data_IF_086554651893
#
_entry.id   IF_086554651893
#
_cell.length_a   1.000
_cell.length_b   1.000
_cell.length_c   1.000
_cell.angle_alpha   90.00
_cell.angle_beta   90.00
_cell.angle_gamma   90.00
#
_symmetry.space_group_name_H-M   'P 1'
#
loop_
_entity.id
_entity.type
_entity.pdbx_description
1 polymer ?
#
# COMPACT_ATOMS: atom_id res chain seq x y z
N UNK A 1 12.36 -0.42 17.45
CA UNK A 1 11.02 -0.40 16.58
C UNK A 1 11.04 -0.89 15.84
N UNK A 2 10.97 -1.96 15.02
CA UNK A 2 10.95 -2.08 13.72
C UNK A 2 9.93 -1.21 13.17
N UNK A 3 10.44 -1.09 11.70
CA UNK A 3 9.32 -0.30 10.97
C UNK A 3 8.51 -1.43 10.60
N UNK A 4 7.49 -0.98 9.66
CA UNK A 4 6.61 -1.46 8.57
C UNK A 4 7.17 -1.86 7.29
N UNK A 5 7.31 -3.00 6.44
CA UNK A 5 8.36 -3.17 5.69
C UNK A 5 7.26 -2.90 3.92
N UNK A 6 7.38 -2.60 3.12
CA UNK A 6 6.78 -3.05 1.93
C UNK A 6 6.58 -4.37 1.70
N UNK A 7 7.23 -5.61 2.46
CA UNK A 7 6.56 -6.59 2.50
C UNK A 7 5.47 -6.99 2.98
N UNK A 8 5.90 -6.63 4.13
CA UNK A 8 4.70 -6.60 5.39
C UNK A 8 3.27 -6.34 4.59
N UNK A 9 3.45 -5.28 4.42
CA UNK A 9 2.16 -4.50 3.27
C UNK A 9 1.61 -4.90 2.07
N UNK A 10 3.03 -5.47 1.31
CA UNK A 10 2.04 -6.20 0.44
C UNK A 10 1.09 -7.58 0.69
N UNK A 11 1.90 -8.24 1.44
CA UNK A 11 0.70 -9.17 1.90
C UNK A 11 -0.30 -8.92 2.76
N UNK A 12 -0.01 -8.25 2.81
CA UNK A 12 -1.53 -7.54 4.01
C UNK A 12 -2.78 -7.12 2.88
N UNK A 13 -1.94 -6.67 1.76
CA UNK A 13 -3.07 -5.88 0.70
C UNK A 13 -2.98 -7.33 -0.25
N UNK A 14 -2.70 -8.22 -0.31
CA UNK A 14 -2.45 -9.47 -1.26
C UNK A 14 -3.82 -10.31 -0.38
N UNK A 15 -3.84 -10.06 0.65
CA UNK A 15 -5.00 -10.57 1.58
C UNK A 15 -6.42 -10.44 1.44
N UNK A 16 -6.05 -8.73 1.65
CA UNK A 16 -7.57 -8.11 2.05
C UNK A 16 -7.92 -7.66 0.50
N UNK A 17 -7.06 -7.55 -0.62
CA UNK A 17 -7.83 -7.14 -2.16
C UNK A 17 -8.27 -8.32 -2.78
N UNK A 18 -7.93 -9.41 -2.27
CA UNK A 18 -7.90 -10.43 -2.98
C UNK A 18 -6.91 -11.01 -4.52
N UNK A 19 -6.00 -10.55 -4.34
CA UNK A 19 -5.33 -10.18 -5.46
C UNK A 19 -3.57 -10.69 -5.27
N UNK A 20 -3.30 -11.72 -5.63
CA UNK A 20 -2.28 -12.27 -5.86
C UNK A 20 -0.42 -11.25 -6.26
N UNK A 21 -1.02 -10.51 -7.07
CA UNK A 21 0.35 -10.07 -8.10
C UNK A 21 0.49 -8.67 -7.26
N UNK A 22 0.38 -8.49 -6.52
CA UNK A 22 1.58 -7.78 -5.61
C UNK A 22 2.59 -7.63 -5.11
N UNK A 23 3.67 -6.60 -5.53
CA UNK A 23 5.12 -7.44 -5.51
C UNK A 23 5.54 -5.82 -4.27
N UNK A 24 6.78 -5.87 -3.44
CA UNK A 24 7.51 -4.79 -2.48
C UNK A 24 8.38 -4.55 -3.16
N UNK A 25 8.75 -2.92 -3.66
CA UNK A 25 9.51 -2.38 -3.69
C UNK A 25 10.01 -2.28 -5.43
N UNK A 26 9.26 -2.94 -5.95
CA UNK A 26 9.44 -3.26 -7.26
C UNK A 26 7.66 -3.52 -8.45
N UNK A 27 7.65 -3.71 -9.27
CA UNK A 27 6.55 -3.70 -10.02
C UNK A 27 7.10 -4.79 -11.37
N UNK A 28 6.31 -5.80 -11.64
CA UNK A 28 6.18 -6.97 -13.03
C UNK A 28 5.88 -6.30 -14.00
N UNK A 29 6.57 -5.59 -14.31
CA UNK A 29 5.76 -4.84 -16.25
C UNK A 29 5.90 -5.77 -17.20
N UNK A 30 5.65 -7.12 -16.72
CA UNK A 30 5.27 -8.38 -18.08
C UNK A 30 4.00 -8.66 -17.56
N UNK A 31 3.64 -8.51 -16.11
CA UNK A 31 1.90 -8.57 -15.71
C UNK A 31 0.79 -7.45 -16.63
N UNK A 32 -0.15 -7.84 -17.02
CA UNK A 32 -1.31 -6.87 -17.33
C UNK A 32 -1.92 -6.03 -15.77
N UNK A 33 -2.03 -6.63 -15.32
CA UNK A 33 -2.95 -6.91 -13.87
C UNK A 33 -1.58 -6.77 -13.21
N UNK A 34 -0.98 -5.93 -11.95
CA UNK A 34 -1.06 -6.00 -11.12
C UNK A 34 -0.11 -5.03 -10.35
N UNK A 35 0.37 -4.79 -8.96
CA UNK A 35 0.31 -4.17 -8.00
C UNK A 35 1.97 -4.22 -7.08
N UNK A 36 2.74 -2.80 -7.52
CA UNK A 36 3.65 -2.73 -6.52
C UNK A 36 3.39 -1.78 -5.88
N UNK A 37 4.38 -1.82 -4.26
CA UNK A 37 4.27 -1.07 -3.43
C UNK A 37 5.50 -0.64 -2.90
N UNK A 38 5.37 0.94 -2.52
CA UNK A 38 6.63 1.51 -2.84
C UNK A 38 6.44 2.29 -1.72
N UNK A 39 7.81 2.76 -1.34
CA UNK A 39 7.63 4.29 -0.05
C UNK A 39 7.74 5.52 -0.96
N UNK A 40 7.15 5.85 -0.36
CA UNK A 40 6.41 7.32 -0.88
C UNK A 40 7.41 8.53 -0.17
N UNK A 41 8.18 8.37 1.19
CA UNK A 41 8.35 9.13 1.35
C UNK A 41 10.13 8.26 2.44
N UNK A 42 10.41 9.51 2.76
CA UNK A 42 11.83 8.70 3.52
C UNK A 42 11.24 8.78 4.91
N UNK A 43 11.98 7.15 5.37
CA UNK A 43 11.35 6.80 6.48
C UNK A 43 12.49 7.06 7.57
N UNK A 44 12.38 7.77 8.44
CA UNK A 44 12.89 8.81 9.78
C UNK A 44 12.53 7.68 11.13
N UNK A 45 13.46 7.25 11.67
CA UNK A 45 13.11 6.60 12.59
C UNK A 45 12.95 7.69 14.24
N UNK A 46 11.77 7.12 15.15
CA UNK A 46 11.85 7.54 15.73
C UNK A 46 11.85 7.37 17.08
N UNK A 47 13.09 8.28 17.73
CA UNK A 47 13.13 7.66 19.17
C UNK A 47 12.27 7.99 20.19
N UNK A 48 11.97 6.88 20.66
CA UNK A 48 10.98 7.06 21.71
C UNK A 48 11.42 6.86 23.40
N UNK A 49 11.64 8.04 24.41
CA UNK A 49 12.10 7.88 25.32
C UNK A 49 11.03 8.04 26.66
N UNK A 50 10.77 6.60 26.83
CA UNK A 50 9.91 6.40 27.96
C UNK A 50 8.56 5.58 28.05
N UNK A 51 8.40 5.44 26.87
CA UNK A 51 6.97 4.62 26.68
C UNK A 51 7.09 4.07 25.18
N UNK A 52 6.14 2.89 25.35
CA UNK A 52 6.40 1.53 24.58
C UNK A 52 5.10 1.52 23.53
N UNK A 53 4.21 2.94 23.58
CA UNK A 53 2.93 2.58 23.03
C UNK A 53 3.21 3.89 21.63
N UNK A 54 4.15 3.47 20.77
CA UNK A 54 4.55 4.58 19.73
C UNK A 54 3.87 4.15 18.87
N UNK A 55 3.12 5.13 18.27
CA UNK A 55 2.55 4.93 16.99
C UNK A 55 3.45 5.48 15.46
N UNK A 56 3.94 4.47 14.49
CA UNK A 56 4.59 5.48 13.59
C UNK A 56 3.43 5.35 12.40
N UNK A 57 3.86 6.08 11.83
CA UNK A 57 3.49 6.31 9.67
C UNK A 57 4.80 5.56 8.66
N UNK A 58 3.91 5.08 7.92
CA UNK A 58 4.78 4.45 7.26
C UNK A 58 4.21 5.35 5.98
N UNK A 59 4.44 5.69 5.13
CA UNK A 59 3.59 6.62 3.85
C UNK A 59 4.43 5.86 2.64
N UNK A 60 3.58 5.30 1.79
CA UNK A 60 3.51 3.93 0.75
C UNK A 60 2.93 4.90 -0.32
N UNK A 61 3.43 4.26 -1.25
CA UNK A 61 2.73 4.54 -2.76
C UNK A 61 2.12 3.48 -3.25
N UNK A 62 1.12 2.68 -3.90
CA UNK A 62 1.00 1.76 -4.38
C UNK A 62 0.65 2.45 -6.11
N UNK A 63 1.56 1.74 -6.78
CA UNK A 63 1.71 1.93 -8.35
C UNK A 63 0.86 0.54 -8.71
N UNK A 64 -0.76 0.62 -9.50
CA UNK A 64 -2.00 0.03 -10.09
C UNK A 64 -1.27 -0.07 -11.42
N UNK A 65 -1.15 -1.22 -12.07
CA UNK A 65 -1.45 -1.06 -13.57
C UNK A 65 -2.53 -2.24 -13.50
N UNK A 66 -3.56 -1.90 -14.28
CA UNK A 66 -4.59 -2.74 -14.56
C UNK A 66 -5.24 -3.06 -16.32
N UNK A 67 -4.99 -3.37 -17.08
CA UNK A 67 -5.36 -3.59 -18.38
C UNK A 67 -4.81 -2.58 -19.57
N UNK A 68 -5.98 -2.75 -20.29
CA UNK A 68 -5.78 -1.76 -21.15
C UNK A 68 -7.19 -0.69 -21.31
N UNK A 69 -8.01 -1.00 -20.79
CA UNK A 69 -9.68 -0.24 -20.95
C UNK A 69 -9.51 0.56 -19.39
N UNK A 70 -9.57 2.24 -19.54
CA UNK A 70 -9.46 3.34 -19.00
C UNK A 70 -10.58 3.06 -17.56
N UNK A 71 -11.89 2.44 -17.91
CA UNK A 71 -13.00 2.56 -17.02
C UNK A 71 -12.68 1.69 -16.35
N UNK A 72 -12.38 0.48 -16.53
CA UNK A 72 -11.96 -1.12 -15.73
C UNK A 72 -10.98 -0.52 -15.18
N UNK A 73 -9.79 0.12 -15.12
CA UNK A 73 -8.45 0.25 -14.26
C UNK A 73 -9.02 1.82 -13.09
N UNK A 74 -9.72 2.25 -13.72
CA UNK A 74 -10.44 3.80 -12.94
C UNK A 74 -10.77 2.97 -11.77
N UNK A 75 -11.80 2.37 -11.98
CA UNK A 75 -13.13 1.45 -10.97
C UNK A 75 -12.18 0.74 -10.23
N UNK A 76 -11.11 -0.08 -10.94
CA UNK A 76 -10.22 -1.14 -9.83
C UNK A 76 -9.54 -0.45 -8.83
N UNK A 77 -8.98 0.87 -9.27
CA UNK A 77 -8.06 1.67 -8.52
C UNK A 77 -9.19 2.54 -7.61
N UNK A 78 -9.88 2.84 -7.41
CA UNK A 78 -10.80 3.21 -6.51
C UNK A 78 -11.41 1.89 -5.78
N UNK A 79 -11.67 0.96 -6.07
CA UNK A 79 -12.11 0.18 -5.44
C UNK A 79 -10.97 -0.31 -4.21
N UNK A 80 -9.80 -0.41 -4.55
CA UNK A 80 -8.77 -0.81 -3.62
C UNK A 80 -8.52 0.28 -3.27
N UNK A 81 -8.71 1.57 -3.11
CA UNK A 81 -8.48 3.09 -2.91
C UNK A 81 -9.38 2.75 -1.04
N UNK A 82 -10.37 2.36 -1.69
CA UNK A 82 -11.38 2.23 -0.48
C UNK A 82 -11.60 1.32 -0.19
N UNK A 83 -10.87 -0.39 0.02
CA UNK A 83 -10.69 -1.21 0.73
C UNK A 83 -9.75 -0.89 1.85
N UNK A 84 -8.86 -0.35 1.23
CA UNK A 84 -7.51 0.33 1.87
C UNK A 84 -7.55 1.16 3.30
N UNK A 85 -9.16 2.18 2.71
CA UNK A 85 -9.16 3.39 3.30
C UNK A 85 -10.34 2.51 4.80
N UNK A 86 -10.77 1.16 4.69
CA UNK A 86 -11.96 0.68 5.67
C UNK A 86 -10.79 -0.11 6.65
N UNK A 87 -9.77 0.26 6.59
CA UNK A 87 -8.76 -0.80 7.08
C UNK A 87 -8.66 -0.45 8.86
N UNK A 88 -8.94 -0.82 9.85
CA UNK A 88 -8.73 -0.54 11.25
C UNK A 88 -8.57 -2.02 11.99
N UNK A 89 -7.45 -1.47 12.63
CA UNK A 89 -6.46 -2.69 13.70
C UNK A 89 -6.17 -3.90 12.68
N UNK A 90 -5.87 -3.74 11.77
CA UNK A 90 -5.33 -4.74 10.76
C UNK A 90 -4.05 -5.73 11.49
N UNK A 91 -3.92 -6.76 12.08
CA UNK A 91 -2.67 -7.21 12.01
C UNK A 91 -2.15 -7.39 10.59
N UNK A 92 -0.40 -6.89 10.77
CA UNK A 92 0.21 -7.31 9.46
C UNK A 92 1.95 -7.56 9.62
N UNK A 93 1.75 -8.79 10.23
CA UNK A 93 2.77 -9.80 10.89
C UNK A 93 3.09 -9.01 12.32
N UNK A 94 4.26 -8.64 12.42
CA UNK A 94 4.49 -8.00 14.23
C UNK A 94 4.26 -6.42 14.31
N UNK A 95 2.95 -6.27 13.42
CA UNK A 95 2.88 -4.61 13.38
C UNK A 95 1.44 -4.88 13.55
N UNK A 96 0.28 -3.64 13.67
CA UNK A 96 -0.85 -3.34 13.98
C UNK A 96 -1.21 -2.23 12.79
N UNK A 97 -1.38 -2.47 12.22
CA UNK A 97 -2.17 -1.52 10.90
C UNK A 97 -3.12 -0.31 11.88
N UNK A 98 -3.22 0.31 12.86
CA UNK A 98 -4.48 0.99 13.32
C UNK A 98 -5.38 1.78 12.52
N UNK A 99 -4.94 2.42 11.61
CA UNK A 99 -5.99 2.80 10.52
C UNK A 99 -5.43 3.56 8.83
N UNK A 100 -4.96 3.28 7.89
CA UNK A 100 -4.92 4.12 7.24
C UNK A 100 -5.57 5.13 6.05
N UNK A 101 -4.66 6.05 6.06
CA UNK A 101 -5.47 7.47 5.13
C UNK A 101 -5.06 7.51 4.13
N UNK A 102 -5.89 7.28 2.99
CA UNK A 102 -5.51 7.30 1.32
C UNK A 102 -5.84 8.53 1.30
N UNK A 103 -4.71 9.27 1.09
CA UNK A 103 -4.31 10.75 0.30
C UNK A 103 -4.74 11.34 -1.02
N UNK A 104 -4.40 10.20 -1.92
CA UNK A 104 -4.73 10.18 -3.09
C UNK A 104 -5.21 9.16 -4.27
N UNK A 105 -5.62 8.94 -5.04
CA UNK A 105 -5.73 8.00 -5.83
C UNK A 105 -6.18 8.79 -7.47
N UNK A 106 -5.12 8.43 -8.05
CA UNK A 106 -5.19 9.28 -9.59
C UNK A 106 -4.44 8.63 -10.43
N UNK A 107 -4.57 8.85 -11.76
CA UNK A 107 -4.46 8.24 -13.26
C UNK A 107 -3.11 8.71 -13.13
N UNK A 108 -1.97 8.06 -13.73
CA UNK A 108 -0.85 8.12 -14.38
C UNK A 108 -0.91 8.27 -15.65
N UNK A 109 -1.57 7.48 -16.69
CA UNK A 109 -1.40 7.04 -17.98
C UNK A 109 -1.53 6.24 -18.20
N UNK A 110 -0.76 5.77 -19.58
CA UNK A 110 -0.63 4.41 -19.79
C UNK A 110 0.82 4.47 -20.17
N UNK A 111 1.48 2.96 -19.73
CA UNK A 111 2.86 2.65 -20.14
C UNK A 111 2.80 2.59 -22.19
N UNK A 112 3.85 2.56 -22.20
CA UNK A 112 4.17 2.09 -23.58
C UNK A 112 3.43 0.43 -24.40
N UNK A 113 2.72 -0.30 -23.70
CA UNK A 113 2.51 -1.19 -23.68
C UNK A 113 0.93 -1.10 -23.84
N UNK A 114 0.26 0.41 -23.25
CA UNK A 114 -1.37 0.69 -23.57
C UNK A 114 -1.90 0.17 -22.32
N UNK A 115 -1.18 0.00 -21.56
CA UNK A 115 -1.43 -1.01 -19.48
C UNK A 115 -1.76 0.72 -19.33
N UNK A 116 -2.73 0.79 -18.75
CA UNK A 116 -3.21 1.72 -17.89
C UNK A 116 -2.66 1.84 -16.11
N UNK A 117 -2.09 2.72 -15.55
CA UNK A 117 -0.86 2.86 -14.53
C UNK A 117 -2.05 4.34 -13.69
N UNK A 118 -2.12 3.58 -11.85
CA UNK A 118 -2.90 4.53 -11.24
C UNK A 118 -1.55 4.32 -10.13
N UNK A 119 -1.91 5.32 -9.44
CA UNK A 119 -1.17 5.74 -7.98
C UNK A 119 -2.36 6.16 -6.98
N UNK A 120 -2.16 4.99 -5.94
CA UNK A 120 -2.69 5.43 -4.39
C UNK A 120 -1.61 5.51 -3.35
N UNK A 121 -1.53 6.76 -2.96
CA UNK A 121 -1.21 7.54 -1.99
C UNK A 121 -1.68 7.36 -0.43
N UNK A 122 -1.13 6.17 0.57
CA UNK A 122 -1.89 6.17 1.18
C UNK A 122 -0.79 6.06 2.71
N UNK A 123 -1.12 6.82 3.81
CA UNK A 123 -0.20 6.49 4.82
C UNK A 123 -0.97 5.54 5.73
N UNK A 124 0.21 4.45 6.32
CA UNK A 124 -0.39 3.26 7.36
C UNK A 124 0.17 4.30 8.96
N UNK A 125 -0.91 4.29 9.58
CA UNK A 125 -0.29 4.54 11.56
C UNK A 125 -0.13 2.85 11.56
N UNK A 126 0.58 2.62 12.16
CA UNK A 126 0.77 1.20 13.02
C UNK A 126 1.39 1.73 14.05
N UNK A 127 1.36 0.11 14.98
CA UNK A 127 2.37 -0.05 15.99
C UNK A 127 2.89 -1.67 16.33
N UNK A 128 3.64 -2.02 17.11
CA UNK A 128 4.22 -2.55 17.50
C UNK A 128 2.89 -3.77 17.77
N UNK A 129 3.10 -5.16 17.74
CA UNK A 129 2.11 -5.88 17.63
C UNK A 129 2.66 -6.81 19.27
N UNK A 130 1.53 -6.51 20.58
CA UNK A 130 2.32 -6.76 21.92
C UNK A 130 1.83 -8.39 21.49
N UNK A 131 2.65 -9.20 21.83
CA UNK A 131 1.88 -10.84 22.19
C UNK A 131 2.41 -11.13 23.61
#
# INVERSE_FOLDING_TARGET
>A
MNYLTLLEVADLLADILDFEDITAGCIDGALDKTVGVYQRAEFVPRECVGTASSYETAKMRLVIRWGNNPTIAEKKASEFGLIIRELREAVCSKHIIIFADVKAVRSIGKDDKGICEYVIDADFTYKERNE
#
